data_IF_017194819274
#
_entry.id   IF_017194819274
#
_cell.length_a   1.000
_cell.length_b   1.000
_cell.length_c   1.000
_cell.angle_alpha   90.00
_cell.angle_beta   90.00
_cell.angle_gamma   90.00
#
_symmetry.space_group_name_H-M   'P 1'
#
loop_
_entity.id
_entity.type
_entity.pdbx_description
1 polymer ?
#
# COMPACT_ATOMS: atom_id res chain seq x y z
N UNK A 1 -4.50 11.52 -7.58
CA UNK A 1 -3.31 10.68 -7.08
C UNK A 1 -2.26 10.56 -7.88
N UNK A 2 -2.80 10.30 -9.26
CA UNK A 2 -1.97 10.16 -10.51
C UNK A 2 -1.09 10.90 -10.78
N UNK A 3 -1.34 12.56 -11.04
CA UNK A 3 -0.81 13.58 -11.39
C UNK A 3 0.34 13.95 -10.16
N UNK A 4 0.17 13.74 -9.07
CA UNK A 4 1.18 13.49 -7.59
C UNK A 4 1.96 12.71 -8.00
N UNK A 5 1.91 11.28 -7.95
CA UNK A 5 2.77 10.21 -8.53
C UNK A 5 3.68 10.55 -9.77
N UNK A 6 3.23 10.84 -10.70
CA UNK A 6 4.15 11.33 -11.97
C UNK A 6 4.98 12.64 -10.97
N UNK A 7 4.43 13.69 -10.76
CA UNK A 7 5.36 14.85 -10.12
C UNK A 7 6.12 13.90 -9.27
N UNK A 8 6.19 12.95 -8.53
CA UNK A 8 7.41 12.69 -7.36
C UNK A 8 8.06 11.60 -7.94
N UNK A 9 8.23 11.67 -9.47
CA UNK A 9 8.88 10.76 -9.94
C UNK A 9 10.42 11.50 -10.16
N UNK A 10 11.87 10.83 -9.40
CA UNK A 10 12.90 11.00 -10.22
C UNK A 10 13.32 10.68 -11.69
N UNK A 11 13.63 11.62 -12.09
CA UNK A 11 13.78 11.72 -14.07
C UNK A 11 14.89 11.53 -14.43
N UNK A 12 15.28 10.49 -15.43
CA UNK A 12 16.92 10.45 -15.95
C UNK A 12 16.56 10.49 -17.16
N UNK A 13 16.73 11.54 -17.78
CA UNK A 13 16.93 11.52 -19.64
C UNK A 13 15.43 12.08 -19.68
N UNK A 14 14.47 12.37 -18.79
CA UNK A 14 13.02 12.50 -19.30
C UNK A 14 12.35 11.01 -18.80
N UNK A 15 12.85 10.19 -18.36
CA UNK A 15 12.30 8.88 -17.57
C UNK A 15 12.27 8.62 -16.65
N UNK A 16 11.06 8.32 -15.92
CA UNK A 16 11.43 7.93 -14.45
C UNK A 16 12.19 6.48 -13.81
N UNK A 17 13.49 6.76 -12.91
CA UNK A 17 14.99 6.60 -12.50
C UNK A 17 14.32 4.80 -11.85
N UNK A 18 14.62 4.12 -12.73
CA UNK A 18 14.30 2.77 -12.19
C UNK A 18 15.44 2.55 -11.17
N UNK A 19 15.08 1.84 -9.84
CA UNK A 19 15.96 1.85 -8.52
C UNK A 19 16.31 0.39 -7.90
N UNK A 20 14.90 -0.69 -8.17
CA UNK A 20 14.88 -1.78 -7.70
C UNK A 20 13.53 -2.14 -8.66
N UNK A 21 13.98 -3.70 -9.22
CA UNK A 21 13.12 -4.50 -9.90
C UNK A 21 13.20 -6.03 -8.93
N UNK A 22 11.92 -5.86 -8.39
CA UNK A 22 11.89 -7.65 -7.75
C UNK A 22 12.14 -8.94 -8.92
N UNK A 23 13.24 -9.56 -8.54
CA UNK A 23 12.79 -11.23 -9.01
C UNK A 23 11.89 -11.97 -8.90
N UNK A 24 11.83 -12.33 -9.92
CA UNK A 24 10.42 -13.14 -10.00
C UNK A 24 8.77 -12.69 -10.01
N UNK A 25 8.40 -11.41 -10.05
CA UNK A 25 7.66 -10.91 -10.78
C UNK A 25 7.74 -9.40 -11.58
N UNK A 26 6.86 -8.85 -11.52
CA UNK A 26 6.92 -7.53 -12.34
C UNK A 26 7.28 -6.09 -11.56
N UNK A 27 7.24 -6.30 -10.37
CA UNK A 27 7.20 -5.09 -9.48
C UNK A 27 8.57 -4.29 -9.68
N UNK A 28 8.02 -2.86 -10.19
CA UNK A 28 9.42 -1.80 -10.11
C UNK A 28 9.04 -0.92 -9.49
N UNK A 29 9.94 -0.30 -8.62
CA UNK A 29 10.67 0.94 -7.73
C UNK A 29 10.97 1.67 -8.45
N UNK A 30 10.72 3.01 -8.37
CA UNK A 30 11.47 3.55 -9.17
C UNK A 30 11.94 4.89 -8.15
N UNK A 31 12.79 5.68 -8.17
CA UNK A 31 13.44 6.95 -7.56
C UNK A 31 12.16 7.87 -7.00
N UNK A 32 11.99 8.47 -6.24
CA UNK A 32 11.10 9.54 -6.05
C UNK A 32 12.29 10.85 -4.70
N UNK A 33 11.90 12.05 -5.81
CA UNK A 33 12.39 13.29 -4.61
C UNK A 33 11.80 13.67 -3.41
N UNK A 34 10.66 12.45 -3.22
CA UNK A 34 9.43 13.15 -1.97
C UNK A 34 10.66 12.65 -0.88
N UNK A 35 10.26 12.67 0.26
CA UNK A 35 10.61 12.17 1.61
C UNK A 35 9.27 10.81 1.81
N UNK A 36 10.34 9.79 1.89
CA UNK A 36 9.20 8.68 2.82
C UNK A 36 8.65 9.03 3.60
N UNK A 37 7.18 8.88 4.21
CA UNK A 37 6.13 8.88 5.05
C UNK A 37 5.32 8.12 4.93
N UNK A 38 5.80 7.65 6.43
CA UNK A 38 4.79 6.39 6.53
C UNK A 38 3.57 6.43 6.71
N UNK A 39 2.72 7.65 6.19
CA UNK A 39 0.74 7.65 6.21
C UNK A 39 1.06 7.29 4.74
N UNK A 40 1.92 6.97 3.89
CA UNK A 40 1.87 6.81 2.45
C UNK A 40 1.80 5.63 2.04
N UNK A 41 2.04 4.63 2.94
CA UNK A 41 2.26 2.83 3.10
C UNK A 41 0.86 2.23 2.59
N UNK A 42 1.11 1.24 2.16
CA UNK A 42 -0.14 0.44 1.20
C UNK A 42 -1.03 0.20 2.65
N UNK A 43 -0.46 0.16 3.56
CA UNK A 43 -1.03 -0.41 4.95
C UNK A 43 -1.92 0.78 5.11
N UNK A 44 -1.43 2.01 5.43
CA UNK A 44 -2.68 3.36 5.53
C UNK A 44 -3.49 3.50 5.12
N UNK A 45 -4.03 2.75 3.50
CA UNK A 45 -4.94 2.79 2.13
C UNK A 45 -5.96 1.70 2.53
N UNK A 46 -5.36 0.57 3.05
CA UNK A 46 -5.76 -0.67 3.32
C UNK A 46 -6.51 -0.31 4.82
N UNK A 47 -5.99 -0.09 5.79
CA UNK A 47 -6.50 0.43 6.80
C UNK A 47 -7.90 1.79 7.22
N UNK A 48 -8.09 2.58 5.70
CA UNK A 48 -8.87 3.42 5.76
C UNK A 48 -9.96 2.65 5.12
N UNK A 49 -9.46 1.59 3.89
CA UNK A 49 -10.84 0.72 3.58
C UNK A 49 -11.21 0.20 4.32
N UNK A 50 -10.59 -0.84 4.88
CA UNK A 50 -11.30 -1.70 6.12
C UNK A 50 -11.84 -0.77 7.26
N UNK A 51 -11.54 0.49 7.61
CA UNK A 51 -12.35 1.69 8.82
C UNK A 51 -13.53 1.61 7.84
N UNK A 52 -13.20 2.03 6.52
CA UNK A 52 -14.52 2.87 5.75
C UNK A 52 -15.45 1.27 5.58
N UNK A 53 -15.42 0.25 6.08
CA UNK A 53 -16.12 -1.00 5.85
C UNK A 53 -16.68 -1.36 7.56
N UNK A 54 -16.09 -0.78 8.17
CA UNK A 54 -16.98 -0.94 9.23
C UNK A 54 -15.75 -1.53 10.93
N UNK A 55 -14.78 -1.95 9.74
CA UNK A 55 -13.66 -2.48 10.96
C UNK A 55 -12.98 -1.87 11.73
N UNK A 56 -12.50 -1.93 13.27
CA UNK A 56 -11.54 -1.11 14.01
C UNK A 56 -10.18 -1.54 13.64
N UNK A 57 -9.71 -0.37 12.87
CA UNK A 57 -8.14 -0.33 12.43
C UNK A 57 -7.90 0.17 13.26
N UNK A 58 -6.13 0.07 13.66
CA UNK A 58 -5.33 0.82 14.75
C UNK A 58 -4.59 1.93 14.06
N UNK A 59 -4.48 3.03 13.45
CA UNK A 59 -4.44 4.03 12.72
C UNK A 59 -2.71 4.07 12.74
N UNK A 60 -2.31 3.97 13.73
CA UNK A 60 -0.74 3.90 13.93
C UNK A 60 -0.17 2.55 14.12
N UNK A 61 -0.48 1.36 13.88
CA UNK A 61 -0.14 0.18 14.32
C UNK A 61 0.13 -0.56 12.67
N UNK A 62 -1.11 0.11 11.54
CA UNK A 62 -1.34 0.15 10.32
C UNK A 62 -0.14 0.33 9.42
N UNK A 63 1.33 0.61 10.31
CA UNK A 63 2.44 0.54 9.92
C UNK A 63 2.79 -0.43 9.04
N UNK A 64 2.97 -1.64 9.98
CA UNK A 64 3.10 -2.87 9.68
C UNK A 64 2.12 -3.47 8.49
N UNK A 65 2.04 -4.45 7.33
CA UNK A 65 1.44 -5.13 7.13
C UNK A 65 0.79 -5.96 7.83
N UNK A 66 1.59 -6.42 8.89
CA UNK A 66 1.12 -7.56 9.89
C UNK A 66 -0.40 -6.93 10.52
N UNK A 67 -0.22 -5.57 11.24
CA UNK A 67 -1.59 -5.42 11.86
C UNK A 67 -2.59 -5.56 10.89
N UNK A 68 -2.50 -5.41 9.47
CA UNK A 68 -3.77 -5.12 8.83
C UNK A 68 -4.10 -6.82 8.68
N UNK A 69 -3.21 -7.36 8.55
CA UNK A 69 -3.75 -9.24 8.25
C UNK A 69 -4.22 -9.55 9.88
N UNK A 70 -3.95 -9.01 10.82
CA UNK A 70 -4.13 -9.39 12.25
C UNK A 70 -5.80 -8.40 12.05
N UNK A 71 -5.96 -7.27 11.92
CA UNK A 71 -7.56 -7.22 12.18
C UNK A 71 -8.67 -7.70 10.76
N UNK A 72 -7.98 -8.07 9.47
CA UNK A 72 -8.72 -8.91 9.44
C UNK A 72 -9.16 -10.43 9.81
N UNK A 73 -8.02 -10.81 10.08
CA UNK A 73 -7.97 -12.35 11.21
C UNK A 73 -9.19 -12.00 12.05
N UNK A 74 -9.06 -11.10 13.19
CA UNK A 74 -9.73 -10.46 13.79
C UNK A 74 -11.65 -10.06 13.79
N UNK A 75 -11.63 -9.80 12.55
CA UNK A 75 -12.95 -9.45 11.99
C UNK A 75 -13.69 -10.98 11.51
N UNK A 76 -13.04 -12.08 11.68
CA UNK A 76 -13.52 -13.28 11.54
C UNK A 76 -14.79 -13.13 10.38
N UNK A 77 -13.98 -12.93 9.46
CA UNK A 77 -15.00 -12.40 7.67
C UNK A 77 -15.24 -13.60 7.11
N UNK A 78 -16.79 -13.76 6.30
CA UNK A 78 -16.91 -15.03 5.72
C UNK A 78 -16.28 -15.02 4.71
N UNK A 79 -15.24 -15.67 4.72
CA UNK A 79 -14.07 -16.09 3.62
C UNK A 79 -14.55 -17.17 2.81
N UNK A 80 -15.96 -17.60 2.80
CA UNK A 80 -16.00 -19.09 2.17
C UNK A 80 -16.42 -18.46 0.70
N UNK A 81 -15.58 -19.14 -0.23
CA UNK A 81 -16.39 -18.80 -1.44
C UNK A 81 -17.62 -18.79 -1.56
N UNK A 82 -18.07 -17.50 -2.44
CA UNK A 82 -19.71 -17.50 -2.57
C UNK A 82 -19.92 -19.04 -3.26
N UNK A 83 -21.11 -20.35 -3.02
CA UNK A 83 -21.48 -20.98 -3.68
C UNK A 83 -22.85 -20.16 -4.57
N UNK A 84 -22.30 -20.70 -5.52
CA UNK A 84 -23.43 -19.96 -6.71
C UNK A 84 -24.07 -21.30 -6.89
#
# INVERSE_FOLDING_TARGET
LAAHIEASLDLSDGAARLVAARPGDDARFFASHEHFWIGRLCNHWTAGVLNAAGMQTRPMQAITSGEIVATIDRAKLDTAPAQD
#
